data_IF_958136384006
#
_entry.id   IF_958136384006
#
_cell.length_a   1.000
_cell.length_b   1.000
_cell.length_c   1.000
_cell.angle_alpha   90.00
_cell.angle_beta   90.00
_cell.angle_gamma   90.00
#
_symmetry.space_group_name_H-M   'P 1'
#
loop_
_entity.id
_entity.type
_entity.pdbx_description
1 polymer ?
#
# COMPACT_ATOMS: atom_id res chain seq x y z
N UNK A 1 6.34 -4.53 -6.29
CA UNK A 1 5.61 -3.15 -6.17
C UNK A 1 6.55 -1.94 -5.86
N UNK A 2 6.48 -2.40 -4.15
CA UNK A 2 7.65 -1.19 -3.70
C UNK A 2 8.95 -1.41 -4.01
N UNK A 3 9.85 -3.03 -3.80
CA UNK A 3 11.43 -2.72 -3.29
C UNK A 3 11.58 -4.20 -4.50
N UNK A 4 10.90 -4.56 -5.78
CA UNK A 4 11.57 -5.31 -6.60
C UNK A 4 12.31 -4.98 -7.12
N UNK A 5 13.56 -5.46 -7.71
CA UNK A 5 14.22 -5.04 -8.53
C UNK A 5 14.15 -5.37 -9.95
N UNK A 6 13.26 -6.34 -10.14
CA UNK A 6 13.37 -6.31 -11.78
C UNK A 6 14.44 -7.45 -12.01
N UNK A 7 14.99 -8.31 -11.12
CA UNK A 7 16.33 -9.19 -11.95
C UNK A 7 15.96 -10.30 -12.78
N UNK A 8 14.85 -10.77 -12.57
CA UNK A 8 14.24 -11.93 -13.69
C UNK A 8 13.73 -11.30 -15.01
N UNK A 9 13.53 -9.97 -15.09
CA UNK A 9 12.97 -9.24 -16.31
C UNK A 9 13.88 -8.71 -16.73
N UNK A 10 15.07 -8.13 -16.47
CA UNK A 10 15.87 -7.22 -16.74
C UNK A 10 15.81 -5.94 -16.48
N UNK A 11 14.99 -5.70 -14.90
CA UNK A 11 14.85 -4.30 -14.88
C UNK A 11 13.33 -4.16 -14.91
N UNK A 12 12.30 -4.70 -15.90
CA UNK A 12 11.22 -4.31 -16.85
C UNK A 12 9.95 -4.37 -15.54
N UNK A 13 10.62 -4.56 -14.48
CA UNK A 13 9.20 -4.93 -13.41
C UNK A 13 9.74 -4.42 -12.12
N UNK A 14 10.67 -3.72 -12.25
CA UNK A 14 10.82 -3.19 -11.09
C UNK A 14 10.18 -2.30 -9.88
N UNK A 15 10.12 -2.41 -8.65
CA UNK A 15 9.55 -1.39 -7.72
C UNK A 15 9.76 0.03 -8.05
N UNK A 16 9.29 1.43 -7.27
CA UNK A 16 9.64 2.14 -6.97
C UNK A 16 10.93 2.57 -6.34
N UNK A 17 11.02 1.63 -4.95
CA UNK A 17 12.27 2.01 -4.32
C UNK A 17 13.05 0.58 -4.04
N UNK A 18 13.66 0.19 -5.82
CA UNK A 18 14.08 -1.16 -6.66
C UNK A 18 15.24 -1.56 -5.12
N UNK A 19 15.81 -0.77 -4.50
CA UNK A 19 17.32 -0.70 -3.73
C UNK A 19 16.58 -0.63 -1.78
N UNK A 20 15.89 -0.06 -1.47
CA UNK A 20 15.37 -0.36 -0.54
C UNK A 20 15.22 -1.92 -0.04
N UNK A 21 15.18 -2.20 1.56
CA UNK A 21 15.94 -3.47 1.91
C UNK A 21 14.31 -3.93 2.31
N UNK A 22 13.85 -5.23 2.53
CA UNK A 22 12.25 -5.63 3.25
C UNK A 22 12.58 -6.51 4.16
N UNK A 23 11.37 -5.79 5.14
CA UNK A 23 11.59 -7.10 6.38
C UNK A 23 10.20 -7.80 5.96
N UNK A 24 10.25 -8.44 5.74
CA UNK A 24 8.49 -9.10 5.73
C UNK A 24 8.16 -9.87 7.47
N UNK A 25 6.99 -9.24 7.42
CA UNK A 25 6.48 -9.63 8.61
C UNK A 25 5.01 -10.72 8.72
N UNK A 26 5.01 -11.60 8.62
CA UNK A 26 3.53 -12.56 8.14
C UNK A 26 2.78 -12.48 8.91
N UNK A 27 1.67 -12.15 9.28
CA UNK A 27 0.20 -12.26 9.75
C UNK A 27 -0.77 -12.89 9.27
N UNK A 28 -0.71 -13.52 7.81
CA UNK A 28 -1.54 -14.16 6.97
C UNK A 28 -1.18 -15.11 7.18
N UNK A 29 -2.39 -16.51 7.06
CA UNK A 29 -1.86 -17.61 6.83
C UNK A 29 -1.85 -17.73 5.31
N UNK A 30 -2.04 -19.52 4.67
CA UNK A 30 -1.84 -19.89 3.27
C UNK A 30 -2.70 -19.21 2.66
N UNK A 31 -3.96 -18.78 3.38
CA UNK A 31 -5.11 -18.67 2.60
C UNK A 31 -5.28 -17.15 2.47
N UNK A 32 -4.09 -16.46 2.73
CA UNK A 32 -4.39 -14.71 2.64
C UNK A 32 -5.00 -14.53 4.20
N UNK A 33 -5.47 -15.13 4.95
CA UNK A 33 -6.36 -14.78 6.06
C UNK A 33 -5.67 -14.42 7.77
N UNK A 34 -6.14 -13.82 8.05
CA UNK A 34 -5.35 -13.40 9.44
C UNK A 34 -6.71 -13.07 10.40
N UNK A 35 -5.94 -12.41 11.77
CA UNK A 35 -7.38 -11.41 12.44
C UNK A 35 -6.30 -10.78 13.23
N UNK A 36 -6.86 -9.33 13.76
CA UNK A 36 -6.62 -8.27 14.41
C UNK A 36 -5.57 -8.26 15.11
N UNK A 37 -5.30 -9.32 15.92
CA UNK A 37 -4.30 -9.47 17.10
C UNK A 37 -3.17 -9.99 16.71
N UNK A 38 -3.12 -10.98 15.28
CA UNK A 38 -2.15 -10.99 14.85
C UNK A 38 -1.12 -9.67 13.93
N UNK A 39 -2.28 -8.96 13.54
CA UNK A 39 -1.55 -7.89 12.76
C UNK A 39 -1.63 -6.62 14.29
N UNK A 40 -1.60 -6.88 15.12
CA UNK A 40 -1.76 -5.76 16.36
C UNK A 40 0.15 -6.48 17.26
N UNK A 41 0.16 -7.98 16.85
CA UNK A 41 1.16 -8.52 17.29
C UNK A 41 2.61 -8.10 16.19
N UNK A 42 2.09 -8.29 15.20
CA UNK A 42 3.04 -7.96 14.15
C UNK A 42 3.50 -6.22 14.11
N UNK A 43 2.74 -5.59 14.17
CA UNK A 43 3.31 -4.32 14.58
C UNK A 43 4.27 -3.69 15.86
N UNK A 44 3.71 -4.43 17.00
CA UNK A 44 4.39 -4.46 18.39
C UNK A 44 6.02 -5.33 17.90
N UNK A 45 5.74 -6.02 17.24
CA UNK A 45 7.18 -6.55 16.78
C UNK A 45 8.41 -5.66 15.89
N UNK A 46 7.17 -4.84 14.81
CA UNK A 46 7.83 -3.85 14.25
C UNK A 46 8.52 -2.31 15.02
N UNK A 47 7.62 -2.13 16.00
CA UNK A 47 8.30 -1.25 17.05
C UNK A 47 9.04 -2.22 17.74
N UNK A 48 9.60 -2.77 18.23
CA UNK A 48 10.26 -3.25 19.02
C UNK A 48 11.38 -3.72 18.13
N UNK A 49 11.75 -3.66 16.99
CA UNK A 49 13.12 -4.26 16.39
C UNK A 49 12.92 -2.52 14.87
N UNK A 50 12.19 -2.00 14.90
CA UNK A 50 12.77 -0.62 14.14
C UNK A 50 14.41 -0.18 13.96
N UNK A 51 14.68 -0.26 15.22
CA UNK A 51 15.75 0.63 15.40
C UNK A 51 16.64 -0.70 14.68
N UNK A 52 16.57 -1.54 15.04
CA UNK A 52 17.35 -2.77 14.62
C UNK A 52 18.11 -2.52 13.14
N UNK A 53 16.39 -3.18 12.53
CA UNK A 53 16.36 -3.33 11.09
C UNK A 53 16.59 -2.23 10.54
N UNK A 54 16.21 -0.65 10.92
CA UNK A 54 16.44 0.32 10.07
C UNK A 54 14.82 0.82 9.21
N UNK A 55 13.78 0.01 10.37
CA UNK A 55 12.79 0.46 9.28
C UNK A 55 11.73 2.19 9.72
N UNK A 56 11.43 2.56 8.33
CA UNK A 56 11.43 3.61 8.28
C UNK A 56 9.76 4.04 7.19
N UNK A 57 9.30 2.55 6.84
CA UNK A 57 8.19 2.64 5.66
C UNK A 57 7.37 1.40 6.36
N UNK A 58 6.08 1.26 6.91
CA UNK A 58 5.37 0.03 7.06
C UNK A 58 4.54 -0.11 6.04
N UNK A 59 4.08 -1.10 4.95
CA UNK A 59 3.39 -0.92 4.12
C UNK A 59 2.30 -1.88 4.80
N UNK A 60 0.77 -2.00 4.99
CA UNK A 60 -0.02 -2.50 5.29
C UNK A 60 -1.18 -2.69 4.37
N UNK A 61 -0.92 -3.56 3.54
CA UNK A 61 -2.31 -3.93 2.08
C UNK A 61 -3.35 -5.20 2.49
N UNK A 62 -3.94 -4.66 3.92
CA UNK A 62 -4.68 -5.27 4.10
C UNK A 62 -5.82 -4.44 4.78
N UNK A 63 -7.18 -4.61 5.62
CA UNK A 63 -8.02 -4.49 5.89
C UNK A 63 -8.83 -5.56 6.11
N UNK A 64 -9.54 -4.90 7.76
CA UNK A 64 -10.96 -5.52 8.30
C UNK A 64 -11.82 -5.67 8.09
N UNK A 65 -12.54 -6.66 7.78
CA UNK A 65 -14.04 -6.62 7.26
C UNK A 65 -14.54 -6.73 8.77
N UNK A 66 -14.14 -6.22 9.68
CA UNK A 66 -14.96 -5.66 11.38
C UNK A 66 -15.36 -4.24 10.81
N UNK A 67 -16.53 -3.55 10.69
CA UNK A 67 -16.94 -2.31 10.94
C UNK A 67 -16.95 -1.37 11.90
N UNK A 68 -16.74 -2.29 12.92
CA UNK A 68 -15.84 -2.04 14.36
C UNK A 68 -14.78 -1.18 14.46
N UNK A 69 -14.51 0.18 15.15
CA UNK A 69 -13.03 0.54 15.09
C UNK A 69 -12.78 -0.68 15.89
N UNK A 70 -11.35 -1.32 14.94
CA UNK A 70 -10.47 -1.98 16.16
C UNK A 70 -9.52 -0.99 16.98
N UNK A 71 -9.78 -0.53 17.88
CA UNK A 71 -8.95 0.38 19.02
C UNK A 71 -7.39 -0.29 18.83
N UNK A 72 -6.81 -1.61 18.89
CA UNK A 72 -5.82 -1.76 19.44
C UNK A 72 -4.74 -1.54 17.82
N UNK A 73 -5.78 -2.08 17.36
CA UNK A 73 -4.69 -1.75 15.71
C UNK A 73 -4.59 -0.28 15.35
N UNK A 74 -5.70 0.33 15.60
CA UNK A 74 -5.64 2.08 15.69
C UNK A 74 -4.49 2.37 16.24
N UNK A 75 -4.65 2.18 17.52
CA UNK A 75 -3.63 2.41 18.49
C UNK A 75 -2.35 1.77 18.18
N UNK A 76 -1.58 0.66 18.04
CA UNK A 76 -0.24 0.56 16.82
C UNK A 76 -0.15 1.18 15.96
N UNK A 77 -0.96 1.43 15.14
CA UNK A 77 -0.51 2.42 13.61
C UNK A 77 -0.19 3.68 14.01
N UNK A 78 -0.73 4.45 15.35
CA UNK A 78 -0.77 5.73 15.57
C UNK A 78 0.78 5.59 16.45
N UNK A 79 0.88 4.73 17.04
CA UNK A 79 1.99 4.54 18.12
C UNK A 79 3.55 4.44 16.71
N UNK A 80 3.63 3.75 15.61
CA UNK A 80 4.73 3.72 14.53
C UNK A 80 4.47 4.96 14.41
N UNK A 81 3.69 6.35 13.46
CA UNK A 81 3.70 7.10 13.55
C UNK A 81 4.46 8.15 14.40
N UNK A 82 4.11 7.77 15.65
CA UNK A 82 4.95 8.63 17.02
C UNK A 82 5.91 8.46 16.55
N UNK A 83 6.67 7.07 16.48
CA UNK A 83 7.72 6.57 16.36
C UNK A 83 8.78 7.15 15.38
N UNK A 84 8.02 8.16 14.48
CA UNK A 84 8.43 8.24 13.06
C UNK A 84 9.02 7.30 11.92
N UNK A 85 7.75 6.71 12.63
CA UNK A 85 7.59 5.29 10.76
C UNK A 85 6.63 5.45 9.57
N UNK A 86 6.78 5.98 8.88
CA UNK A 86 5.63 6.35 7.80
C UNK A 86 4.59 4.94 7.34
N UNK A 87 3.37 5.09 7.45
CA UNK A 87 2.52 3.71 7.53
C UNK A 87 2.06 4.31 6.77
N UNK A 88 1.89 3.29 5.55
CA UNK A 88 0.78 3.16 4.78
C UNK A 88 -0.37 2.10 4.35
N UNK A 89 -1.52 2.24 4.14
CA UNK A 89 -2.78 1.54 4.17
C UNK A 89 -3.46 1.61 3.31
N UNK A 90 -3.83 -0.09 3.09
CA UNK A 90 -5.17 0.08 1.79
C UNK A 90 -6.56 0.78 1.97
N UNK A 91 -6.90 1.22 1.33
CA UNK A 91 -8.52 1.91 1.80
C UNK A 91 -9.21 0.99 1.30
N UNK A 92 -9.03 -0.29 0.60
CA UNK A 92 -9.87 -1.22 0.74
C UNK A 92 -10.53 -1.11 -0.65
N UNK A 93 -11.10 -1.99 -1.13
CA UNK A 93 -11.74 -2.28 -3.03
C UNK A 93 -13.44 -1.31 -2.89
N UNK A 94 -13.90 -1.16 -3.66
CA UNK A 94 -15.16 -0.77 -3.33
C UNK A 94 -15.54 -2.33 -4.03
N UNK A 95 -16.55 -2.58 -2.60
CA UNK A 95 -17.38 -3.94 -2.64
C UNK A 95 -18.95 -3.69 -2.52
N UNK A 96 -18.98 -2.41 -3.12
CA UNK A 96 -20.55 -2.04 -3.37
C UNK A 96 -21.29 -1.36 -2.28
N UNK A 97 -20.33 -1.38 -1.13
CA UNK A 97 -20.92 -1.21 0.21
C UNK A 97 -20.27 0.27 0.32
N UNK A 98 -21.59 1.35 0.67
CA UNK A 98 -21.09 3.03 0.62
C UNK A 98 -19.80 3.27 1.19
N UNK A 99 -18.78 3.76 0.77
CA UNK A 99 -17.70 4.45 1.14
C UNK A 99 -16.75 3.61 2.50
N UNK A 100 -16.91 2.78 3.18
CA UNK A 100 -16.48 2.43 4.13
C UNK A 100 -14.95 2.03 3.60
N UNK A 101 -13.56 2.76 4.31
CA UNK A 101 -12.35 2.71 4.45
C UNK A 101 -12.04 1.81 5.85
N UNK A 102 -11.97 0.32 5.37
CA UNK A 102 -11.43 -0.34 6.61
C UNK A 102 -10.45 0.28 7.34
N UNK A 103 -10.30 -0.16 8.84
CA UNK A 103 -8.58 0.02 9.61
C UNK A 103 -7.89 -1.26 9.12
N UNK A 104 -6.93 -0.24 8.90
CA UNK A 104 -6.11 0.58 9.55
C UNK A 104 -6.13 2.07 8.94
N UNK A 105 -6.78 2.02 7.65
CA UNK A 105 -6.79 3.31 6.81
C UNK A 105 -7.53 4.02 7.36
N UNK A 106 -8.20 4.15 8.30
CA UNK A 106 -8.99 5.26 9.04
C UNK A 106 -8.14 6.51 9.83
N UNK A 107 -7.31 5.36 10.59
CA UNK A 107 -6.03 5.64 10.98
C UNK A 107 -6.11 7.07 11.19
N UNK A 108 -5.66 8.36 11.79
CA UNK A 108 -4.47 9.27 12.02
C UNK A 108 -3.43 9.29 11.35
N UNK A 109 -2.92 8.46 12.40
CA UNK A 109 -1.65 8.21 11.90
C UNK A 109 -1.01 7.22 10.43
N UNK A 110 -1.79 7.85 9.06
CA UNK A 110 -1.72 6.35 8.38
C UNK A 110 -1.52 7.46 7.08
N UNK A 111 -0.98 6.78 5.98
CA UNK A 111 -1.13 7.65 4.01
C UNK A 111 -2.19 6.51 3.91
N UNK A 112 -3.36 6.26 3.86
CA UNK A 112 -4.43 5.81 2.90
C UNK A 112 -4.35 5.82 1.22
N UNK A 113 -4.44 5.37 0.51
CA UNK A 113 -4.14 4.83 -0.83
C UNK A 113 -5.46 3.88 -1.15
N UNK A 114 -5.87 4.76 -2.30
CA UNK A 114 -7.33 3.84 -2.93
C UNK A 114 -6.49 3.89 -4.48
N UNK A 115 -6.50 2.13 -4.98
CA UNK A 115 -6.64 1.85 -6.26
C UNK A 115 -7.14 2.89 -7.60
N UNK A 116 -6.48 3.62 -7.96
CA UNK A 116 -6.67 4.27 -9.88
C UNK A 116 -7.02 2.96 -10.62
N UNK A 117 -7.65 2.99 -11.22
CA UNK A 117 -7.96 2.35 -12.83
C UNK A 117 -7.50 3.53 -13.94
N UNK A 118 -7.26 2.97 -15.29
CA UNK A 118 -6.52 3.49 -15.74
C UNK A 118 -7.58 3.92 -17.31
N UNK A 119 -8.58 3.05 -17.12
CA UNK A 119 -9.72 2.64 -18.42
C UNK A 119 -10.22 4.52 -18.64
N UNK A 120 -9.75 5.21 -18.08
CA UNK A 120 -10.66 6.73 -18.39
C UNK A 120 -9.36 7.44 -18.41
N UNK A 121 -8.32 7.19 -19.36
CA UNK A 121 -7.27 8.37 -19.30
C UNK A 121 -7.63 9.19 -20.60
N UNK A 122 -8.62 9.12 -21.13
CA UNK A 122 -8.94 10.28 -22.14
C UNK A 122 -10.52 10.48 -21.94
N UNK A 123 -11.19 10.30 -20.63
CA UNK A 123 -12.55 11.31 -20.83
C UNK A 123 -12.33 11.71 -18.84
N UNK A 124 -12.29 13.03 -19.01
CA UNK A 124 -12.00 13.37 -17.26
C UNK A 124 -11.39 12.80 -16.44
N UNK A 125 -11.19 13.44 -15.43
CA UNK A 125 -11.11 12.48 -14.58
C UNK A 125 -12.40 12.03 -13.72
N UNK A 126 -12.50 10.96 -14.16
CA UNK A 126 -13.93 10.36 -13.48
C UNK A 126 -13.50 9.71 -12.06
N UNK A 127 -13.81 10.88 -11.13
CA UNK A 127 -13.56 10.37 -9.75
C UNK A 127 -14.12 9.60 -9.62
N UNK A 128 -13.73 8.75 -8.61
CA UNK A 128 -14.46 7.19 -8.07
C UNK A 128 -15.70 7.28 -8.06
N UNK A 129 -16.72 7.13 -8.15
CA UNK A 129 -18.26 7.46 -8.45
C UNK A 129 -18.40 6.79 -7.08
N UNK A 130 -17.87 6.57 -5.96
CA UNK A 130 -18.08 5.71 -4.71
C UNK A 130 -17.65 6.37 -3.58
N UNK A 131 -17.55 7.77 -3.30
CA UNK A 131 -17.70 8.25 -2.37
C UNK A 131 -18.17 9.87 -2.65
N UNK A 132 -19.80 10.55 -2.26
CA UNK A 132 -20.28 11.77 -1.59
C UNK A 132 -19.60 11.97 -0.21
N UNK A 133 -18.93 11.38 0.40
CA UNK A 133 -18.94 11.56 1.89
C UNK A 133 -17.71 12.17 1.72
N UNK A 134 -16.96 13.09 1.88
CA UNK A 134 -15.31 13.26 2.00
C UNK A 134 -14.52 12.62 3.17
N UNK A 135 -15.54 12.30 4.21
CA UNK A 135 -14.58 11.48 5.16
C UNK A 135 -14.33 10.08 4.74
N UNK A 136 -14.78 9.51 3.61
CA UNK A 136 -14.49 8.35 3.11
C UNK A 136 -13.23 7.81 2.03
N UNK A 137 -12.91 8.82 1.37
CA UNK A 137 -12.20 9.50 0.59
C UNK A 137 -10.41 9.14 1.24
N UNK A 138 -9.64 8.13 0.50
CA UNK A 138 -7.75 8.21 0.43
C UNK A 138 -7.88 9.08 0.26
N UNK A 139 -6.21 9.44 1.18
CA UNK A 139 -5.65 10.42 1.12
C UNK A 139 -5.24 10.69 0.03
N UNK A 140 -4.65 9.46 -0.68
CA UNK A 140 -4.17 9.57 -2.04
C UNK A 140 -4.30 8.35 -3.01
N UNK A 141 -4.66 8.41 -4.26
CA UNK A 141 -4.71 7.40 -5.64
C UNK A 141 -3.44 6.99 -6.15
N UNK A 142 -3.15 5.73 -6.57
CA UNK A 142 -2.58 5.56 -7.15
C UNK A 142 -2.72 3.88 -8.25
N UNK A 143 -2.17 3.92 -9.28
CA UNK A 143 -2.61 3.00 -10.41
C UNK A 143 -2.41 1.25 -9.37
N UNK A 144 -3.89 0.92 -9.49
CA UNK A 144 -4.14 -0.24 -9.30
C UNK A 144 -4.37 -1.31 -9.76
N UNK A 145 -4.65 -1.25 -11.23
CA UNK A 145 -4.91 -2.05 -12.20
C UNK A 145 -4.57 -2.55 -13.08
N UNK A 146 -4.30 -3.79 -13.05
CA UNK A 146 -3.29 -4.78 -13.73
C UNK A 146 -1.87 -4.67 -13.45
N UNK A 147 -1.32 -4.66 -12.06
CA UNK A 147 -0.13 -4.21 -11.48
C UNK A 147 0.87 -5.54 -11.58
N UNK A 148 1.47 -5.89 -12.49
CA UNK A 148 2.61 -6.75 -12.30
C UNK A 148 3.43 -6.47 -11.29
N UNK A 149 3.69 -7.92 -10.52
CA UNK A 149 4.35 -7.91 -9.38
C UNK A 149 5.22 -9.40 -9.41
N UNK A 150 6.17 -9.87 -8.66
CA UNK A 150 6.49 -11.28 -8.76
C UNK A 150 5.85 -12.38 -8.39
N UNK A 151 5.39 -13.30 -8.97
CA UNK A 151 5.38 -14.54 -8.21
C UNK A 151 5.56 -15.56 -7.46
N UNK A 152 5.15 -15.39 -6.35
CA UNK A 152 5.69 -16.81 -5.56
C UNK A 152 5.95 -18.23 -5.54
N UNK A 153 6.93 -18.62 -5.97
CA UNK A 153 6.88 -20.13 -6.54
C UNK A 153 6.10 -21.32 -5.57
N UNK A 154 5.57 -20.50 -4.41
CA UNK A 154 4.52 -21.58 -3.95
C UNK A 154 3.28 -20.87 -3.89
N UNK A 155 2.75 -20.00 -4.75
CA UNK A 155 1.39 -19.25 -5.50
C UNK A 155 0.54 -20.75 -5.78
N UNK A 156 -0.36 -20.63 -4.39
CA UNK A 156 -1.41 -21.80 -4.43
C UNK A 156 -2.49 -21.18 -5.72
N UNK A 157 -2.60 -21.61 -6.35
CA UNK A 157 -3.93 -21.32 -8.19
C UNK A 157 -5.31 -21.98 -7.55
N UNK A 158 -5.27 -22.70 -6.30
CA UNK A 158 -6.55 -23.56 -6.08
C UNK A 158 -7.34 -22.54 -5.73
N UNK A 159 -6.83 -21.76 -4.70
CA UNK A 159 -7.45 -20.55 -3.98
C UNK A 159 -8.68 -19.66 -4.88
N UNK A 160 -9.32 -19.54 -3.90
CA UNK A 160 -10.27 -18.46 -4.81
C UNK A 160 -9.94 -16.40 -5.63
N UNK A 161 -10.23 -16.62 -6.09
CA UNK A 161 -10.05 -15.28 -6.75
C UNK A 161 -8.36 -15.66 -7.63
N UNK A 162 -7.40 -16.33 -7.25
CA UNK A 162 -6.45 -17.12 -7.96
C UNK A 162 -6.56 -17.71 -9.39
N UNK A 163 -5.88 -17.18 -10.85
CA UNK A 163 -5.86 -17.50 -12.15
C UNK A 163 -4.95 -17.62 -12.07
N UNK A 164 -4.51 -18.90 -13.11
CA UNK A 164 -3.07 -18.69 -14.43
C UNK A 164 -3.42 -18.15 -14.91
N UNK A 165 -4.74 -16.97 -15.61
CA UNK A 165 -4.63 -16.51 -16.59
C UNK A 165 -4.00 -15.26 -16.53
N UNK A 166 -3.55 -14.48 -15.02
CA UNK A 166 -3.01 -13.43 -14.39
C UNK A 166 -1.34 -14.04 -14.55
N UNK A 167 -0.89 -14.98 -14.65
CA UNK A 167 0.44 -15.28 -14.87
C UNK A 167 1.05 -14.24 -16.27
N UNK A 168 1.77 -13.19 -15.79
CA UNK A 168 2.92 -12.76 -16.78
C UNK A 168 4.46 -13.14 -17.87
N UNK A 169 4.88 -14.18 -16.78
CA UNK A 169 5.65 -15.59 -16.91
C UNK A 169 6.00 -15.93 -15.98
N UNK A 170 7.16 -16.79 -15.56
CA UNK A 170 7.42 -17.86 -14.61
C UNK A 170 7.49 -17.06 -13.49
N UNK A 171 7.82 -15.87 -13.32
CA UNK A 171 8.33 -15.22 -11.66
C UNK A 171 7.10 -13.90 -11.76
N UNK A 172 6.49 -13.87 -12.82
CA UNK A 172 5.35 -12.66 -12.68
C UNK A 172 3.91 -12.97 -12.88
N UNK A 173 3.06 -12.11 -11.85
CA UNK A 173 1.70 -12.29 -11.64
C UNK A 173 1.21 -10.65 -11.86
N UNK A 174 0.25 -10.73 -12.77
CA UNK A 174 -0.80 -9.28 -12.21
C UNK A 174 -1.86 -9.70 -11.47
N UNK A 175 -1.94 -8.02 -10.85
CA UNK A 175 -2.98 -8.08 -9.88
C UNK A 175 -3.70 -6.88 -9.64
N UNK A 176 -5.06 -6.56 -8.90
CA UNK A 176 -5.77 -5.41 -9.22
C UNK A 176 -6.43 -5.10 -8.05
N UNK A 177 -6.03 -3.71 -7.49
CA UNK A 177 -6.72 -3.61 -5.77
C UNK A 177 -5.88 -2.50 -5.13
N UNK A 178 -6.76 -2.11 -4.16
CA UNK A 178 -5.90 -0.95 -3.12
C UNK A 178 -4.35 -1.70 -2.74
N UNK A 179 -4.29 -3.00 -2.74
CA UNK A 179 -3.50 -3.47 -1.98
C UNK A 179 -1.88 -3.50 -2.86
N UNK A 180 -2.58 -3.59 -4.38
CA UNK A 180 -1.79 -3.01 -5.17
C UNK A 180 -0.99 -1.88 -5.61
N UNK A 181 -1.89 -1.03 -5.48
CA UNK A 181 -1.30 0.68 -5.50
C UNK A 181 -0.80 1.26 -4.01
N UNK A 182 -1.32 0.34 -3.00
CA UNK A 182 -0.35 1.19 -1.59
C UNK A 182 1.12 1.00 -1.47
N UNK A 183 1.82 -0.89 -2.25
CA UNK A 183 3.20 -0.45 -2.19
C UNK A 183 3.96 0.77 -3.27
N UNK A 184 3.25 1.07 -4.01
CA UNK A 184 3.81 1.92 -4.72
C UNK A 184 3.29 3.36 -4.07
N UNK A 185 2.85 4.05 -3.34
CA UNK A 185 3.10 4.99 -2.34
C UNK A 185 4.05 4.49 -0.64
N UNK A 186 4.11 3.41 -0.65
CA UNK A 186 5.45 3.05 0.07
C UNK A 186 6.64 3.22 -0.31
N UNK A 187 6.66 2.96 -1.61
CA UNK A 187 8.10 3.00 -2.27
C UNK A 187 8.57 4.87 -2.25
N UNK A 188 7.35 5.13 -3.35
CA UNK A 188 7.67 7.10 -2.93
C UNK A 188 7.98 7.11 -1.54
N UNK A 189 7.50 7.14 -0.67
CA UNK A 189 8.18 7.52 1.28
C UNK A 189 9.43 6.97 1.14
N UNK A 190 9.77 5.77 0.49
CA UNK A 190 11.15 5.31 1.06
C UNK A 190 12.37 6.11 0.22
N UNK A 191 11.61 6.45 -1.06
CA UNK A 191 12.88 7.51 -1.63
C UNK A 191 12.85 8.45 -0.90
N UNK A 192 11.50 9.34 -0.84
CA UNK A 192 11.62 10.72 0.30
C UNK A 192 12.53 10.56 1.17
N UNK A 193 12.61 9.81 1.86
CA UNK A 193 12.95 9.05 3.62
C UNK A 193 14.50 8.65 2.95
N UNK A 194 15.29 8.58 1.64
CA UNK A 194 16.77 7.84 1.28
C UNK A 194 17.43 9.55 0.93
N UNK A 195 16.35 10.53 0.55
CA UNK A 195 16.80 11.78 0.22
C UNK A 195 17.02 12.31 1.09
N UNK A 196 16.19 12.31 2.39
CA UNK A 196 15.92 13.15 4.28
C UNK A 196 15.59 12.22 5.40
N UNK A 197 16.65 11.27 5.26
CA UNK A 197 15.93 10.37 6.68
C UNK A 197 15.63 10.43 7.71
N UNK A 198 15.50 11.74 8.50
CA UNK A 198 14.90 12.64 9.39
C UNK A 198 13.70 13.06 9.35
N UNK A 199 13.11 13.01 8.00
CA UNK A 199 11.84 13.63 7.29
C UNK A 199 10.72 13.41 8.89
N UNK A 200 9.99 13.54 9.24
CA UNK A 200 8.77 13.04 9.80
C UNK A 200 7.38 12.66 9.03
N UNK A 201 6.79 11.22 9.14
CA UNK A 201 5.95 11.11 8.67
C UNK A 201 5.20 12.33 8.31
N UNK A 202 4.51 12.93 9.45
CA UNK A 202 3.85 14.08 8.59
C UNK A 202 3.90 14.90 7.54
N UNK A 203 5.15 15.12 7.52
CA UNK A 203 6.00 15.92 6.41
C UNK A 203 5.68 14.98 5.50
N UNK A 204 6.22 13.82 4.98
CA UNK A 204 6.03 13.19 4.26
C UNK A 204 5.46 12.80 3.54
N UNK A 205 3.68 12.76 4.38
CA UNK A 205 2.43 12.56 3.68
C UNK A 205 1.87 14.10 3.35
N UNK A 206 2.84 15.17 3.69
CA UNK A 206 2.29 16.68 2.94
C UNK A 206 2.95 16.47 1.99
N UNK A 207 4.49 16.27 1.60
CA UNK A 207 4.62 15.96 0.27
C UNK A 207 4.20 15.15 -0.74
N UNK A 208 3.84 14.29 -0.35
CA UNK A 208 3.32 12.82 -1.48
C UNK A 208 1.71 13.92 -1.72
N UNK A 209 1.26 14.23 -0.85
CA UNK A 209 -0.24 14.91 -0.94
C UNK A 209 0.02 16.63 -1.94
N UNK A 210 1.11 16.72 -1.74
CA UNK A 210 1.47 17.63 -2.90
C UNK A 210 1.93 17.61 -4.12
N UNK A 211 2.90 16.70 -4.47
CA UNK A 211 3.35 16.14 -5.82
C UNK A 211 2.11 15.57 -6.23
N UNK A 212 0.67 14.72 -5.90
CA UNK A 212 -0.14 14.05 -6.21
C UNK A 212 -1.39 15.20 -6.41
N UNK A 213 -1.21 16.56 -6.31
CA UNK A 213 -2.60 17.95 -6.45
C UNK A 213 -2.25 18.20 -7.84
N UNK A 214 -1.62 18.36 -8.73
CA UNK A 214 -1.75 18.15 -9.84
C UNK A 214 -2.79 17.69 -10.59
N UNK A 215 -2.54 16.06 -10.44
CA UNK A 215 -3.54 15.19 -10.86
C UNK A 215 -4.28 14.80 -9.92
N UNK A 216 -5.21 15.71 -9.36
CA UNK A 216 -6.15 14.99 -8.51
C UNK A 216 -5.90 14.37 -7.63
N UNK A 217 -5.11 14.17 -6.77
CA UNK A 217 -4.31 13.41 -6.43
C UNK A 217 -4.18 11.79 -6.65
N UNK A 218 -3.97 12.05 -7.68
CA UNK A 218 -3.33 11.24 -8.29
C UNK A 218 -1.36 10.78 -8.42
N UNK A 219 -1.01 10.12 -7.90
CA UNK A 219 0.49 9.91 -7.83
C UNK A 219 1.01 8.59 -9.07
N UNK A 220 1.22 8.83 -9.96
CA UNK A 220 1.69 7.93 -10.50
C UNK A 220 2.81 7.28 -10.77
N UNK A 221 3.23 5.97 -11.34
CA UNK A 221 4.12 5.20 -11.00
C UNK A 221 5.46 6.10 -11.27
N UNK A 222 5.36 7.12 -12.28
CA UNK A 222 6.57 7.71 -13.08
C UNK A 222 6.78 8.90 -11.98
N UNK A 223 5.63 9.53 -11.54
CA UNK A 223 5.88 10.79 -10.62
C UNK A 223 6.49 9.75 -9.20
N UNK A 224 5.68 8.69 -9.08
CA UNK A 224 6.96 8.11 -7.90
C UNK A 224 8.37 7.88 -7.78
N UNK A 225 8.68 7.64 -9.30
CA UNK A 225 10.10 8.01 -9.41
C UNK A 225 10.90 8.98 -9.38
N UNK A 226 10.16 9.73 -9.69
CA UNK A 226 10.71 11.35 -9.90
C UNK A 226 10.96 12.17 -8.62
N UNK A 227 10.83 11.80 -7.42
CA UNK A 227 10.57 11.93 -5.80
C UNK A 227 11.85 11.55 -5.70
#
# INVERSE_FOLDING_TARGET
MACGNGHNAEGRYAGVAPEAGIVSVKILDRYGQGNSTHAVLGLRWIMDNAHKYNIKVVNLSIGTNDRKVNLPLKEAVERLWQMGIVVVAAAGNPDGRNGYRPPPAVSGGVISVGAWEDRSYFLAPAFPLFSRERDVLPDLWAPGEDIISVLSPDFDFTLPNRSRKNIVDENYITMSGASMATPLISGAAALLLAENPHTRPAEIKRLLLQKAKPFGGLLTAEVCRTI
#
